data_IF_315217136160
#
_entry.id   IF_315217136160
#
_cell.length_a   1.000
_cell.length_b   1.000
_cell.length_c   1.000
_cell.angle_alpha   90.00
_cell.angle_beta   90.00
_cell.angle_gamma   90.00
#
_symmetry.space_group_name_H-M   'P 1'
#
loop_
_entity.id
_entity.type
_entity.pdbx_description
1 polymer ?
#
# COMPACT_ATOMS: atom_id res chain seq x y z
N UNK A 1 31.48 30.92 76.34
CA UNK A 1 30.11 29.87 75.62
C UNK A 1 29.63 30.53 74.12
N UNK A 2 30.54 30.11 73.00
CA UNK A 2 29.97 29.55 71.63
C UNK A 2 29.32 31.10 71.25
N UNK A 3 29.82 31.46 70.51
CA UNK A 3 29.75 31.29 68.77
C UNK A 3 28.23 31.74 68.08
N UNK A 4 27.74 32.38 66.75
CA UNK A 4 28.79 32.81 65.99
C UNK A 4 28.15 34.00 64.90
N UNK A 5 29.69 34.71 64.51
CA UNK A 5 29.36 35.51 63.28
C UNK A 5 28.87 34.92 62.04
N UNK A 6 27.53 35.91 61.32
CA UNK A 6 26.50 35.63 60.16
C UNK A 6 27.60 36.25 59.14
N UNK A 7 27.98 35.80 58.31
CA UNK A 7 29.06 35.77 57.07
C UNK A 7 27.70 35.26 55.96
N UNK A 8 27.87 36.27 54.85
CA UNK A 8 27.31 36.37 53.37
C UNK A 8 27.77 34.92 52.84
N UNK A 9 26.60 34.58 52.08
CA UNK A 9 27.34 33.93 50.81
C UNK A 9 25.98 34.10 49.93
N UNK A 10 26.35 34.15 48.70
CA UNK A 10 25.57 34.81 47.50
C UNK A 10 25.75 33.37 46.94
N UNK A 11 24.36 32.76 46.31
CA UNK A 11 24.24 31.26 45.56
C UNK A 11 24.36 31.42 44.42
N UNK A 12 25.32 30.85 44.09
CA UNK A 12 25.79 30.61 42.34
C UNK A 12 24.70 29.85 41.89
N UNK A 13 24.34 29.74 41.17
CA UNK A 13 23.65 28.71 40.61
C UNK A 13 24.21 28.34 39.17
N UNK A 14 24.07 27.09 39.66
CA UNK A 14 25.00 26.26 38.91
C UNK A 14 24.09 25.95 37.63
N UNK A 15 24.50 26.72 36.21
CA UNK A 15 23.62 26.31 35.13
C UNK A 15 24.32 25.10 34.76
N UNK A 16 23.46 23.83 34.88
CA UNK A 16 24.01 22.92 34.20
C UNK A 16 23.44 22.81 32.83
N UNK A 17 24.11 23.01 32.03
CA UNK A 17 24.09 22.60 30.52
C UNK A 17 23.95 21.20 30.14
N UNK A 18 22.03 20.94 30.12
CA UNK A 18 22.24 19.57 29.70
C UNK A 18 22.70 19.02 28.19
N UNK A 19 23.97 18.98 28.02
CA UNK A 19 24.23 18.55 26.51
C UNK A 19 23.54 17.76 25.86
N UNK A 20 22.22 17.72 25.44
CA UNK A 20 21.62 17.31 24.55
C UNK A 20 22.42 15.82 23.85
N UNK A 21 22.52 14.83 23.52
CA UNK A 21 23.27 13.90 22.73
C UNK A 21 22.33 14.54 21.40
N UNK A 22 23.97 15.28 20.60
CA UNK A 22 23.52 14.83 18.86
C UNK A 22 23.13 13.22 18.51
N UNK A 23 22.11 13.31 18.90
CA UNK A 23 21.59 12.00 17.76
C UNK A 23 22.64 11.75 16.69
N UNK A 24 23.57 10.83 16.17
CA UNK A 24 24.02 10.70 14.99
C UNK A 24 22.70 10.90 14.04
N UNK A 25 22.80 11.88 13.28
CA UNK A 25 22.15 11.99 11.79
C UNK A 25 22.53 10.81 10.66
N UNK A 26 22.17 9.78 10.74
CA UNK A 26 22.62 8.67 9.62
C UNK A 26 22.67 9.54 8.18
N UNK A 27 23.35 9.73 7.77
CA UNK A 27 23.63 10.03 6.23
C UNK A 27 22.73 9.96 5.44
N UNK A 28 21.75 10.88 5.24
CA UNK A 28 20.56 10.08 4.36
C UNK A 28 21.20 9.61 3.25
N UNK A 29 20.27 8.50 2.24
CA UNK A 29 21.23 7.89 1.43
C UNK A 29 20.32 8.75 -0.06
N UNK A 30 21.16 9.15 -1.13
CA UNK A 30 20.32 9.62 -1.98
C UNK A 30 19.40 9.09 -2.64
N UNK A 31 18.04 9.53 -2.81
CA UNK A 31 17.00 8.49 -3.38
C UNK A 31 16.57 8.87 -4.32
N UNK A 32 16.49 8.42 -5.24
CA UNK A 32 16.35 9.04 -6.95
C UNK A 32 15.37 9.32 -7.13
N UNK A 33 15.12 9.62 -7.99
CA UNK A 33 13.34 10.79 -8.82
C UNK A 33 13.73 10.88 -10.38
N UNK A 34 12.71 10.36 -10.67
CA UNK A 34 12.01 9.49 -9.86
C UNK A 34 12.32 8.07 -9.45
N UNK A 35 11.57 7.21 -8.56
CA UNK A 35 12.22 6.47 -8.01
C UNK A 35 11.12 4.48 -8.22
N UNK A 36 12.17 4.40 -8.71
CA UNK A 36 11.84 3.09 -9.11
C UNK A 36 11.19 1.43 -8.06
N UNK A 37 10.64 0.30 -8.53
CA UNK A 37 10.23 -0.42 -7.24
C UNK A 37 11.85 -1.57 -7.14
N UNK A 38 11.99 -1.43 -8.58
CA UNK A 38 13.66 -2.02 -8.44
C UNK A 38 14.78 -1.45 -7.65
N UNK A 39 14.70 -0.50 -7.33
CA UNK A 39 15.75 0.78 -6.93
C UNK A 39 15.41 0.55 -5.48
N UNK A 40 14.12 1.06 -4.81
CA UNK A 40 13.52 0.93 -3.76
C UNK A 40 14.06 0.14 -3.37
N UNK A 41 13.88 -1.66 -3.71
CA UNK A 41 13.94 -2.79 -3.31
C UNK A 41 16.00 -2.95 -2.57
N UNK A 42 16.05 -1.94 -3.26
CA UNK A 42 18.33 -2.51 -2.41
C UNK A 42 18.02 -1.75 -1.68
N UNK A 43 17.71 -1.04 -1.28
CA UNK A 43 17.41 -0.67 0.42
C UNK A 43 17.84 -1.55 1.25
N UNK A 44 17.05 -2.43 0.95
CA UNK A 44 16.83 -3.46 1.93
C UNK A 44 18.20 -4.11 2.57
N UNK A 45 19.31 -4.10 1.79
CA UNK A 45 20.41 -4.77 2.56
C UNK A 45 20.97 -4.00 3.15
N UNK A 46 20.70 -2.67 3.31
CA UNK A 46 21.56 -1.75 4.73
C UNK A 46 20.35 -1.38 5.79
N UNK A 47 19.31 -1.91 5.46
CA UNK A 47 18.32 -1.52 6.20
C UNK A 47 18.24 -2.06 7.77
N UNK A 48 18.38 -1.29 8.64
CA UNK A 48 18.56 -2.06 10.20
C UNK A 48 17.54 -3.39 10.75
N UNK A 49 16.38 -3.30 9.95
CA UNK A 49 15.51 -4.78 10.30
C UNK A 49 16.14 -5.86 10.19
N UNK A 50 17.06 -5.73 9.19
CA UNK A 50 17.74 -7.06 8.37
C UNK A 50 18.95 -7.21 9.11
N UNK A 51 19.42 -6.43 9.94
CA UNK A 51 20.66 -6.47 11.51
C UNK A 51 20.42 -7.04 12.51
N UNK A 52 18.89 -7.20 12.53
CA UNK A 52 18.42 -7.99 13.96
C UNK A 52 17.36 -8.81 14.11
N UNK A 53 17.86 -9.58 15.17
CA UNK A 53 17.30 -10.88 15.32
C UNK A 53 15.75 -11.08 15.30
N UNK A 54 15.36 -11.53 14.97
CA UNK A 54 14.03 -11.69 14.36
C UNK A 54 13.04 -11.27 15.59
N UNK A 55 13.48 -11.85 16.53
CA UNK A 55 12.75 -11.48 17.86
C UNK A 55 13.10 -10.12 18.44
N UNK A 56 13.44 -9.64 18.21
CA UNK A 56 13.66 -7.96 18.16
C UNK A 56 13.00 -7.05 17.32
N UNK A 57 13.12 -7.39 16.33
CA UNK A 57 12.79 -6.98 15.06
C UNK A 57 11.29 -7.06 15.34
N UNK A 58 10.43 -8.02 15.45
CA UNK A 58 9.08 -8.07 16.34
C UNK A 58 8.70 -7.84 17.42
N UNK A 59 9.40 -6.74 17.94
CA UNK A 59 8.77 -5.74 18.70
C UNK A 59 8.64 -4.50 18.07
N UNK A 60 8.98 -4.00 17.06
CA UNK A 60 8.86 -3.17 15.97
C UNK A 60 7.96 -3.43 14.49
N UNK A 61 6.43 -3.31 15.22
CA UNK A 61 5.84 -3.71 13.73
C UNK A 61 5.54 -3.00 12.81
N UNK A 62 5.33 -3.20 12.09
CA UNK A 62 4.76 -2.40 10.61
C UNK A 62 3.41 -1.82 10.92
N UNK A 63 3.21 -0.40 9.85
CA UNK A 63 2.06 0.02 10.09
C UNK A 63 1.12 -0.53 9.38
N UNK A 64 0.10 -0.45 8.81
CA UNK A 64 -0.51 -0.91 8.32
C UNK A 64 -0.98 -0.55 6.92
N UNK A 65 -0.82 -0.91 5.50
CA UNK A 65 -1.29 -0.40 4.25
C UNK A 65 -2.29 0.65 4.48
N UNK A 66 -2.61 1.71 3.70
CA UNK A 66 -3.95 2.37 3.43
C UNK A 66 -4.75 2.20 2.40
N UNK A 67 -4.00 1.98 1.30
CA UNK A 67 -5.10 1.74 0.04
C UNK A 67 -4.94 0.06 -0.15
N UNK A 68 -3.58 -0.82 -0.05
CA UNK A 68 -3.52 -1.87 -0.58
C UNK A 68 -4.00 -3.03 0.91
N UNK A 69 -5.00 -2.80 0.59
CA UNK A 69 -6.47 -3.98 1.32
C UNK A 69 -6.85 -5.30 0.79
N UNK A 70 -5.39 -6.12 0.73
CA UNK A 70 -5.70 -7.25 0.02
C UNK A 70 -6.69 -8.49 0.64
N UNK A 71 -6.70 -8.45 1.99
CA UNK A 71 -7.47 -9.71 2.70
C UNK A 71 -8.88 -9.09 2.37
N UNK A 72 -9.73 -8.08 2.35
CA UNK A 72 -10.89 -7.50 1.91
C UNK A 72 -10.92 -7.83 0.45
N UNK A 73 -10.07 -7.41 -0.05
CA UNK A 73 -10.27 -7.79 -1.43
C UNK A 73 -10.76 -9.56 -1.83
N UNK A 74 -9.85 -9.93 -1.25
CA UNK A 74 -10.32 -11.36 -1.45
C UNK A 74 -11.40 -11.90 -0.11
N UNK A 75 -11.42 -11.60 0.69
CA UNK A 75 -12.39 -12.04 1.79
C UNK A 75 -13.29 -10.92 1.64
N UNK A 76 -14.24 -10.65 1.09
CA UNK A 76 -15.17 -9.28 1.17
C UNK A 76 -16.67 -9.99 1.99
N UNK A 77 -16.84 -11.01 2.71
CA UNK A 77 -17.48 -11.62 2.65
C UNK A 77 -17.95 -11.60 4.27
N UNK A 78 -16.66 -11.89 4.87
CA UNK A 78 -16.14 -12.14 6.53
C UNK A 78 -17.21 -10.86 7.19
N UNK A 79 -17.09 -10.60 8.25
CA UNK A 79 -17.97 -10.33 9.03
C UNK A 79 -17.26 -9.14 10.34
N UNK A 80 -15.67 -9.19 9.59
CA UNK A 80 -14.46 -8.56 10.44
C UNK A 80 -13.28 -8.29 9.67
N UNK A 81 -12.54 -7.52 8.74
CA UNK A 81 -11.37 -7.38 8.29
C UNK A 81 -10.68 -8.11 9.49
N UNK A 82 -9.71 -9.04 8.57
CA UNK A 82 -8.03 -9.24 9.23
C UNK A 82 -7.14 -9.18 8.45
N UNK A 83 -6.99 -7.74 7.91
CA UNK A 83 -5.42 -7.62 7.25
C UNK A 83 -4.30 -8.32 8.50
N UNK A 84 -4.33 -8.43 9.25
CA UNK A 84 -3.03 -9.43 9.58
C UNK A 84 -2.61 -9.96 8.77
N UNK A 85 -3.39 -10.95 8.27
CA UNK A 85 -3.80 -12.73 7.63
C UNK A 85 -3.11 -12.14 6.04
N UNK A 86 -2.38 -10.43 5.76
CA UNK A 86 -1.76 -9.93 4.38
C UNK A 86 -0.90 -10.15 4.77
N UNK A 87 0.26 -10.58 5.69
CA UNK A 87 1.65 -11.02 6.12
C UNK A 87 1.86 -12.05 6.19
N UNK A 88 3.31 -12.07 5.92
CA UNK A 88 4.02 -13.79 6.48
C UNK A 88 4.34 -13.57 7.70
N UNK A 89 4.39 -14.26 8.14
CA UNK A 89 5.47 -14.58 9.86
C UNK A 89 6.54 -14.52 9.41
N UNK A 90 6.93 -13.18 10.44
CA UNK A 90 8.33 -12.67 9.90
C UNK A 90 9.58 -14.17 9.89
N UNK A 91 9.45 -15.07 10.69
CA UNK A 91 10.46 -15.95 10.91
C UNK A 91 10.44 -16.94 9.70
N UNK A 92 9.59 -16.96 9.21
CA UNK A 92 9.19 -18.14 7.31
C UNK A 92 10.53 -17.25 6.50
N UNK A 93 10.04 -15.89 6.62
CA UNK A 93 11.17 -15.47 5.49
C UNK A 93 12.46 -14.97 5.84
N UNK A 94 13.31 -14.86 5.02
CA UNK A 94 14.70 -14.35 5.31
C UNK A 94 14.58 -12.74 5.17
N UNK A 95 14.98 -12.73 6.64
CA UNK A 95 15.00 -11.06 6.67
C UNK A 95 15.21 -10.12 5.70
N UNK A 96 16.02 -9.86 5.05
CA UNK A 96 16.36 -9.07 3.85
C UNK A 96 14.68 -9.12 2.55
N UNK A 97 14.10 -10.58 2.59
CA UNK A 97 13.13 -10.94 1.69
C UNK A 97 11.74 -10.25 2.63
N UNK A 98 11.48 -10.28 3.81
CA UNK A 98 10.47 -9.39 4.68
C UNK A 98 10.59 -8.34 4.55
N UNK A 99 12.16 -7.39 4.47
CA UNK A 99 12.00 -5.89 4.35
C UNK A 99 11.84 -5.55 3.18
N UNK A 100 12.47 -6.50 1.85
CA UNK A 100 11.62 -6.29 0.20
C UNK A 100 9.88 -5.90 0.18
N UNK A 101 9.68 -7.10 0.87
CA UNK A 101 8.34 -7.61 0.84
C UNK A 101 7.44 -6.36 1.76
N UNK A 102 8.08 -5.71 2.72
CA UNK A 102 7.72 -4.36 3.29
C UNK A 102 8.19 -3.01 2.16
N UNK A 103 8.99 -3.11 1.68
CA UNK A 103 8.84 -2.25 0.85
C UNK A 103 7.98 -1.60 -0.43
N UNK A 104 7.70 -3.21 -0.98
CA UNK A 104 7.14 -3.40 -1.82
C UNK A 104 5.64 -3.17 -1.59
N UNK A 105 5.28 -3.67 -0.73
CA UNK A 105 3.78 -2.86 -0.02
C UNK A 105 3.34 -2.13 -0.29
N UNK A 106 4.74 -1.06 0.33
CA UNK A 106 4.78 0.79 0.65
C UNK A 106 4.74 1.03 -0.65
N UNK A 107 5.42 0.91 -1.46
CA UNK A 107 5.46 1.59 -2.84
C UNK A 107 4.74 1.43 -3.62
N UNK A 108 3.40 -0.36 -3.68
CA UNK A 108 2.25 -0.17 -4.10
C UNK A 108 1.36 1.23 -3.59
N UNK A 109 0.77 1.26 -2.04
CA UNK A 109 0.57 1.80 -1.05
C UNK A 109 0.28 3.35 -1.69
N UNK A 110 1.57 3.70 -1.98
CA UNK A 110 1.79 5.05 -2.29
C UNK A 110 0.99 4.98 -3.63
N UNK A 111 1.66 4.40 -4.92
CA UNK A 111 0.78 4.41 -6.28
C UNK A 111 -0.24 4.74 -5.72
N UNK A 112 -1.14 3.61 -5.31
CA UNK A 112 -2.77 3.78 -4.84
C UNK A 112 -3.34 5.31 -4.66
N UNK A 113 -2.54 5.33 -3.30
CA UNK A 113 -2.41 6.83 -2.59
C UNK A 113 -2.56 8.34 -3.63
N UNK A 114 -1.73 8.27 -4.87
CA UNK A 114 -1.79 9.07 -5.69
C UNK A 114 -2.60 9.08 -6.86
N UNK A 115 -3.11 7.59 -7.07
CA UNK A 115 -4.35 7.43 -7.67
C UNK A 115 -5.50 7.84 -7.02
N UNK A 116 -6.03 7.44 -6.25
CA UNK A 116 -6.86 7.59 -5.13
C UNK A 116 -7.02 9.61 -4.93
N UNK A 117 -6.16 10.03 -4.99
CA UNK A 117 -6.69 11.87 -4.88
C UNK A 117 -6.67 12.21 -6.24
N UNK A 118 -6.16 11.50 -7.46
CA UNK A 118 -6.35 12.17 -8.73
C UNK A 118 -8.22 11.70 -8.97
N UNK A 119 -8.41 10.71 -8.42
CA UNK A 119 -9.92 10.14 -8.78
C UNK A 119 -10.77 11.66 -7.88
N UNK A 120 -10.47 11.12 -6.94
CA UNK A 120 -10.87 12.09 -5.26
C UNK A 120 -11.11 13.56 -6.01
N UNK A 121 -9.95 14.48 -6.73
CA UNK A 121 -9.92 15.66 -7.09
C UNK A 121 -11.01 16.01 -8.07
N UNK A 122 -11.11 14.52 -9.35
CA UNK A 122 -12.09 14.81 -10.32
C UNK A 122 -13.36 14.48 -9.94
N UNK A 123 -13.58 13.92 -8.34
CA UNK A 123 -14.86 13.92 -7.91
C UNK A 123 -15.46 15.15 -7.50
N UNK A 124 -14.39 16.09 -6.82
CA UNK A 124 -14.71 16.99 -5.72
C UNK A 124 -14.88 18.09 -7.07
N UNK A 125 -14.44 18.41 -8.33
CA UNK A 125 -15.18 19.22 -9.36
C UNK A 125 -16.22 18.81 -9.53
N UNK A 126 -16.74 17.81 -9.61
CA UNK A 126 -18.26 16.87 -10.37
C UNK A 126 -19.18 17.63 -9.60
N UNK A 127 -18.73 18.03 -8.03
CA UNK A 127 -19.90 18.24 -6.93
C UNK A 127 -19.73 20.00 -7.02
N UNK A 128 -18.59 20.99 -6.82
CA UNK A 128 -17.94 21.97 -7.29
C UNK A 128 -18.76 22.69 -8.10
N UNK A 129 -18.89 22.54 -9.33
CA UNK A 129 -19.70 23.47 -10.28
C UNK A 129 -21.13 22.98 -10.14
N UNK A 130 -21.96 22.62 -9.96
CA UNK A 130 -23.21 22.40 -9.88
C UNK A 130 -23.41 23.44 -8.72
N UNK A 131 -22.91 23.05 -7.46
CA UNK A 131 -23.19 24.01 -6.46
C UNK A 131 -22.40 25.67 -7.32
N UNK A 132 -21.53 26.19 -7.17
CA UNK A 132 -20.94 27.13 -8.17
C UNK A 132 -22.07 27.88 -8.81
N UNK A 133 -22.35 27.38 -9.52
CA UNK A 133 -23.67 27.62 -11.10
C UNK A 133 -24.63 27.89 -10.11
N UNK A 134 -25.39 27.18 -9.17
CA UNK A 134 -26.31 27.49 -8.25
C UNK A 134 -26.27 28.82 -7.11
N UNK A 135 -25.17 28.91 -6.77
CA UNK A 135 -25.10 29.94 -5.94
C UNK A 135 -24.82 31.48 -7.00
N UNK A 136 -24.75 31.06 -8.00
CA UNK A 136 -24.42 32.62 -9.30
C UNK A 136 -26.49 32.76 -9.31
N UNK A 137 -27.20 31.51 -9.57
CA UNK A 137 -28.43 31.35 -9.94
C UNK A 137 -29.64 31.74 -9.24
N UNK A 138 -28.90 31.77 -8.26
CA UNK A 138 -29.50 31.98 -6.60
C UNK A 138 -29.54 33.37 -6.99
N UNK A 139 -28.49 34.54 -7.31
CA UNK A 139 -28.17 36.00 -7.26
C UNK A 139 -29.68 36.36 -8.34
N UNK A 140 -29.87 35.52 -9.49
CA UNK A 140 -30.94 35.60 -10.34
C UNK A 140 -32.12 35.32 -9.91
N UNK A 141 -32.44 34.87 -8.79
CA UNK A 141 -33.66 34.33 -8.00
C UNK A 141 -34.40 33.22 -8.37
N UNK A 142 -33.61 32.33 -9.60
CA UNK A 142 -33.95 30.62 -10.20
C UNK A 142 -33.75 29.87 -9.14
N UNK A 143 -32.85 29.64 -7.94
CA UNK A 143 -33.01 29.12 -6.75
C UNK A 143 -32.96 29.32 -5.02
N UNK A 144 -33.39 28.48 -4.84
CA UNK A 144 -33.53 29.40 -2.89
C UNK A 144 -32.12 29.14 -2.20
N UNK A 145 -32.15 29.59 -1.19
CA UNK A 145 -31.16 29.51 -0.31
C UNK A 145 -30.67 28.12 0.08
N UNK A 146 -32.19 27.47 0.07
CA UNK A 146 -32.37 26.06 0.71
C UNK A 146 -31.39 25.31 -0.48
N UNK A 147 -31.74 25.41 -1.77
CA UNK A 147 -31.18 24.61 -2.98
C UNK A 147 -29.38 24.47 -2.90
N UNK A 148 -29.03 25.95 -2.49
CA UNK A 148 -27.48 26.14 -2.06
C UNK A 148 -27.20 25.23 -1.28
N UNK A 149 -27.92 25.42 -0.19
CA UNK A 149 -27.66 24.63 1.22
C UNK A 149 -27.12 23.28 1.19
N UNK A 150 -28.10 22.38 0.37
CA UNK A 150 -28.27 21.12 -0.05
C UNK A 150 -27.07 20.63 -0.76
N UNK A 151 -26.58 21.41 -1.99
CA UNK A 151 -25.44 21.30 -2.90
C UNK A 151 -24.41 21.59 -2.07
N UNK A 152 -24.62 22.46 -1.05
CA UNK A 152 -23.17 22.50 -0.27
C UNK A 152 -22.88 21.85 0.79
N UNK A 153 -23.75 21.07 1.48
CA UNK A 153 -23.49 19.95 2.12
C UNK A 153 -23.39 18.72 1.70
N UNK A 154 -23.45 18.49 0.56
CA UNK A 154 -22.66 17.39 -0.83
C UNK A 154 -21.38 17.41 -0.51
N UNK A 155 -21.38 18.85 -1.16
CA UNK A 155 -19.96 19.39 -1.42
C UNK A 155 -19.17 19.44 -0.58
N UNK A 156 -19.03 19.44 1.06
CA UNK A 156 -18.73 19.56 2.23
C UNK A 156 -17.96 17.57 2.40
N UNK A 157 -19.04 16.83 1.97
CA UNK A 157 -18.93 15.50 2.20
C UNK A 157 -17.23 14.92 1.13
N UNK A 158 -17.54 15.41 -0.07
CA UNK A 158 -15.80 15.18 -0.94
C UNK A 158 -15.06 16.44 -0.75
N UNK A 159 -15.30 17.12 -0.14
CA UNK A 159 -14.19 17.84 0.14
C UNK A 159 -13.48 17.65 1.38
N UNK A 160 -14.04 16.75 2.29
CA UNK A 160 -13.14 16.11 3.54
C UNK A 160 -12.26 15.16 2.77
N UNK A 161 -13.06 14.40 1.87
CA UNK A 161 -12.34 13.01 0.99
C UNK A 161 -11.50 13.43 0.57
N UNK A 162 -11.18 14.29 -0.48
CA UNK A 162 -10.20 15.31 -0.89
C UNK A 162 -9.05 15.67 -0.25
N UNK A 163 -9.30 15.68 1.20
CA UNK A 163 -8.18 16.32 2.14
C UNK A 163 -7.67 15.20 2.65
N UNK A 164 -8.28 13.98 3.14
CA UNK A 164 -8.38 13.25 3.53
C UNK A 164 -7.13 12.60 2.53
N UNK A 165 -7.43 12.04 1.49
CA UNK A 165 -6.60 11.49 0.41
C UNK A 165 -4.94 12.25 -0.29
N UNK A 166 -5.24 14.05 0.21
CA UNK A 166 -3.91 14.54 0.28
C UNK A 166 -3.40 14.45 1.71
N UNK A 167 -3.68 14.37 2.64
CA UNK A 167 -3.40 13.81 3.77
C UNK A 167 -2.67 12.68 3.58
N UNK A 168 -3.15 11.42 3.17
CA UNK A 168 -2.65 10.06 2.97
C UNK A 168 -1.66 9.89 1.85
N UNK A 169 -1.65 10.70 0.63
CA UNK A 169 -0.32 10.95 0.01
C UNK A 169 0.91 11.16 0.57
N UNK A 170 0.72 12.00 1.77
CA UNK A 170 2.28 12.62 2.65
C UNK A 170 2.45 11.44 3.76
N UNK A 171 1.06 10.66 4.06
CA UNK A 171 1.49 9.38 5.34
C UNK A 171 2.12 8.09 4.51
N UNK A 172 1.51 7.67 3.23
CA UNK A 172 2.07 6.80 2.69
C UNK A 172 3.67 7.20 1.86
N UNK A 173 3.74 8.10 1.61
CA UNK A 173 5.39 8.48 1.68
C UNK A 173 6.13 8.67 2.48
N UNK A 174 5.59 8.83 3.82
CA UNK A 174 6.29 9.42 5.15
C UNK A 174 6.30 7.43 5.39
N UNK A 175 5.87 6.42 5.41
CA UNK A 175 5.89 5.21 5.34
C UNK A 175 6.95 4.62 4.22
N UNK A 176 6.60 4.97 3.28
CA UNK A 176 8.10 4.36 2.38
C UNK A 176 9.33 5.22 2.63
N UNK A 177 9.64 5.96 2.85
CA UNK A 177 10.59 6.85 3.31
C UNK A 177 11.53 6.10 4.68
N UNK A 178 10.21 5.20 5.79
CA UNK A 178 10.36 4.97 6.60
C UNK A 178 11.29 3.42 6.20
N UNK A 179 10.56 2.91 5.26
CA UNK A 179 10.88 1.64 4.77
C UNK A 179 12.24 1.26 4.01
N UNK A 180 12.53 2.50 3.83
CA UNK A 180 14.01 2.57 2.39
C UNK A 180 14.63 3.36 3.42
N UNK A 181 14.99 3.34 4.44
CA UNK A 181 15.86 3.73 5.65
C UNK A 181 15.91 5.34 5.72
N UNK A 182 14.89 5.96 4.83
CA UNK A 182 15.23 7.47 5.03
C UNK A 182 13.96 8.51 5.45
N UNK A 183 13.94 8.07 6.72
CA UNK A 183 12.51 8.97 6.89
C UNK A 183 12.51 10.76 6.85
N UNK A 184 13.53 10.69 6.96
CA UNK A 184 13.40 12.51 7.28
C UNK A 184 13.53 13.23 5.33
N UNK A 185 13.67 12.38 4.28
CA UNK A 185 13.30 12.82 2.65
C UNK A 185 12.26 11.35 2.21
N UNK A 186 11.04 12.37 2.56
CA UNK A 186 10.05 11.64 1.53
C UNK A 186 10.52 11.76 -0.04
N UNK A 187 10.52 10.35 -0.62
CA UNK A 187 10.33 10.29 -2.33
C UNK A 187 9.20 11.11 -2.74
N UNK A 188 9.50 11.80 -3.78
CA UNK A 188 8.85 12.79 -4.67
C UNK A 188 8.09 12.19 -5.66
N UNK A 189 8.13 11.73 -6.18
CA UNK A 189 8.02 10.66 -8.07
C UNK A 189 8.07 9.39 -7.89
N UNK A 190 7.16 8.61 -8.15
CA UNK A 190 7.31 7.08 -8.34
C UNK A 190 7.31 6.85 -9.30
N UNK A 191 8.08 5.76 -10.04
CA UNK A 191 8.07 5.28 -11.24
C UNK A 191 7.28 3.87 -11.35
N UNK A 192 5.99 3.83 -11.54
CA UNK A 192 4.99 2.51 -11.68
C UNK A 192 5.26 1.67 -12.57
N UNK A 193 5.60 0.37 -11.54
CA UNK A 193 6.21 -1.23 -12.28
C UNK A 193 5.97 -1.31 -13.77
N UNK A 194 6.51 -1.96 -14.33
CA UNK A 194 5.82 -2.46 -15.45
C UNK A 194 5.65 -4.23 -14.25
N UNK A 195 4.46 -4.68 -14.54
CA UNK A 195 3.60 -5.84 -13.84
C UNK A 195 3.80 -7.21 -14.79
N UNK A 196 4.39 -8.27 -14.24
CA UNK A 196 4.40 -9.19 -14.83
C UNK A 196 3.02 -10.13 -14.97
N UNK A 197 2.82 -10.57 -16.46
CA UNK A 197 1.49 -11.53 -16.46
C UNK A 197 1.58 -12.69 -15.14
N UNK A 198 0.04 -12.55 -14.44
CA UNK A 198 -0.32 -13.51 -13.63
C UNK A 198 0.36 -15.09 -14.50
N UNK A 199 0.83 -16.11 -13.99
CA UNK A 199 0.99 -17.16 -14.25
C UNK A 199 -0.52 -17.82 -14.74
N UNK A 200 -0.67 -18.20 -15.81
CA UNK A 200 -1.49 -19.14 -16.75
C UNK A 200 -2.15 -20.36 -15.77
N UNK A 201 -1.47 -21.01 -14.88
CA UNK A 201 -2.08 -22.01 -13.87
C UNK A 201 -0.87 -22.20 -12.64
N UNK A 202 -1.53 -22.07 -11.69
CA UNK A 202 -0.72 -22.19 -9.98
C UNK A 202 -0.25 -23.64 -9.65
N UNK A 203 0.86 -23.34 -9.56
CA UNK A 203 1.22 -25.28 -8.80
C UNK A 203 0.18 -25.42 -7.51
N UNK A 204 0.40 -26.69 -7.41
CA UNK A 204 -0.49 -27.49 -6.63
C UNK A 204 0.40 -27.12 -4.81
N UNK A 205 -0.97 -26.56 -3.86
CA UNK A 205 -0.44 -26.51 -2.54
C UNK A 205 0.64 -27.42 -2.32
N UNK A 206 0.98 -28.67 -2.70
CA UNK A 206 1.95 -29.38 -2.32
C UNK A 206 3.27 -29.68 -2.82
N UNK A 207 3.17 -29.34 -4.26
CA UNK A 207 4.27 -28.87 -4.87
C UNK A 207 4.90 -27.55 -4.40
N UNK A 208 4.03 -26.44 -4.01
CA UNK A 208 4.35 -25.29 -3.76
C UNK A 208 5.09 -25.53 -1.98
N UNK A 209 4.02 -26.14 -1.04
CA UNK A 209 5.23 -26.53 -0.06
C UNK A 209 6.19 -27.54 -0.13
N UNK A 210 6.51 -28.20 -1.06
CA UNK A 210 7.59 -29.05 -1.13
C UNK A 210 8.62 -27.88 -1.60
N UNK A 211 8.65 -27.09 -2.38
CA UNK A 211 9.54 -25.96 -2.97
C UNK A 211 9.76 -25.10 -1.69
N UNK A 212 8.90 -24.61 -0.72
CA UNK A 212 9.43 -24.07 0.16
C UNK A 212 10.08 -25.24 1.23
N UNK A 213 9.69 -25.84 1.55
CA UNK A 213 10.97 -26.61 2.67
C UNK A 213 12.03 -27.25 1.70
N UNK A 214 12.77 -27.30 0.91
CA UNK A 214 13.79 -27.10 -0.21
C UNK A 214 14.11 -26.16 0.19
N UNK A 215 13.92 -25.14 0.61
CA UNK A 215 14.94 -23.74 0.70
C UNK A 215 15.20 -23.69 1.78
N UNK A 216 16.64 -23.17 1.33
CA UNK A 216 17.82 -23.25 2.72
C UNK A 216 16.87 -22.14 4.02
N UNK A 217 16.54 -20.91 4.17
CA UNK A 217 16.19 -20.39 5.07
C UNK A 217 15.38 -21.55 6.38
N UNK A 218 13.99 -21.83 5.39
CA UNK A 218 12.96 -22.79 5.96
C UNK A 218 14.01 -24.04 6.35
N UNK A 219 14.75 -24.69 5.49
CA UNK A 219 15.76 -25.91 6.12
C UNK A 219 16.18 -25.67 7.50
N UNK A 220 17.21 -24.23 7.78
CA UNK A 220 17.59 -23.87 8.58
C UNK A 220 17.01 -23.49 9.80
N UNK A 221 15.92 -23.05 9.73
CA UNK A 221 14.55 -22.99 10.90
C UNK A 221 14.12 -24.06 11.51
N UNK A 222 14.33 -25.12 10.68
CA UNK A 222 13.40 -26.26 10.52
C UNK A 222 14.31 -27.34 11.69
N UNK A 223 15.63 -27.51 11.09
CA UNK A 223 16.50 -27.82 11.99
C UNK A 223 16.75 -27.47 13.41
N UNK A 224 16.86 -25.81 13.54
CA UNK A 224 17.06 -25.05 14.90
C UNK A 224 16.02 -25.91 15.58
N UNK A 225 14.97 -26.22 15.06
CA UNK A 225 13.93 -26.25 15.81
C UNK A 225 13.56 -27.46 16.64
N UNK A 226 13.01 -27.32 18.18
CA UNK A 226 12.38 -28.90 18.91
C UNK A 226 11.33 -29.50 18.37
N UNK A 227 10.88 -30.48 18.81
CA UNK A 227 9.85 -31.16 17.61
C UNK A 227 8.04 -30.49 17.98
N UNK A 228 7.93 -29.72 19.13
CA UNK A 228 6.60 -28.99 19.64
C UNK A 228 6.81 -28.25 17.80
N UNK A 229 8.06 -27.45 18.49
CA UNK A 229 7.82 -26.09 17.71
C UNK A 229 8.12 -26.13 15.94
N UNK A 230 8.78 -27.79 15.58
CA UNK A 230 8.50 -27.84 14.31
C UNK A 230 7.53 -28.01 13.78
N UNK A 231 6.49 -29.04 14.44
CA UNK A 231 4.87 -29.16 14.14
C UNK A 231 4.49 -27.99 14.38
N UNK A 232 4.29 -26.88 14.99
CA UNK A 232 3.63 -25.57 14.64
C UNK A 232 4.31 -25.21 13.65
N UNK A 233 5.77 -25.27 13.20
CA UNK A 233 5.91 -24.46 11.95
C UNK A 233 5.37 -25.05 10.83
N UNK A 234 5.52 -26.41 10.64
CA UNK A 234 4.80 -27.63 9.42
C UNK A 234 3.48 -26.64 9.33
N UNK A 235 2.40 -26.49 10.88
CA UNK A 235 1.42 -26.11 10.50
C UNK A 235 1.07 -24.70 9.68
N UNK A 236 2.05 -23.62 10.32
CA UNK A 236 1.56 -22.87 9.92
C UNK A 236 2.63 -22.29 8.46
N UNK A 237 3.67 -22.48 7.72
CA UNK A 237 4.01 -23.01 6.70
C UNK A 237 2.76 -22.89 5.56
N UNK A 238 2.12 -24.64 5.98
CA UNK A 238 0.98 -25.20 4.72
C UNK A 238 0.37 -23.96 5.23
N UNK A 239 -0.19 -23.58 5.98
CA UNK A 239 -1.26 -22.89 6.16
C UNK A 239 -1.26 -21.46 5.24
N UNK A 240 -0.14 -20.37 5.27
CA UNK A 240 0.60 -19.49 4.44
C UNK A 240 0.02 -19.31 2.93
N UNK A 241 1.02 -20.91 2.79
CA UNK A 241 0.60 -21.19 1.14
C UNK A 241 -0.58 -21.79 0.89
N UNK A 242 -1.03 -22.25 1.77
CA UNK A 242 -2.53 -22.60 1.56
C UNK A 242 -3.69 -21.21 1.22
N UNK A 243 -3.46 -20.17 2.61
CA UNK A 243 -4.08 -18.75 2.05
C UNK A 243 -3.44 -18.21 1.34
N UNK A 244 -2.17 -17.96 0.84
CA UNK A 244 -1.64 -17.18 -0.49
C UNK A 244 -2.07 -18.07 -1.64
N UNK A 245 -2.45 -18.93 -2.09
CA UNK A 245 -2.92 -19.85 -3.23
C UNK A 245 -4.25 -19.94 -3.18
N UNK A 246 -5.36 -19.99 -2.32
CA UNK A 246 -6.82 -19.28 -2.18
C UNK A 246 -6.95 -17.84 -2.90
N UNK A 247 -5.90 -17.03 -2.31
CA UNK A 247 -5.98 -15.48 -2.54
C UNK A 247 -5.99 -15.18 -4.10
N UNK A 248 -4.75 -15.68 -4.65
CA UNK A 248 -4.64 -15.75 -5.51
C UNK A 248 -5.98 -16.03 -6.65
N UNK A 249 -6.26 -17.35 -6.34
CA UNK A 249 -7.36 -18.11 -6.99
C UNK A 249 -8.63 -17.04 -7.28
N UNK A 250 -9.21 -16.40 -5.88
CA UNK A 250 -9.83 -14.94 -5.95
C UNK A 250 -9.50 -13.98 -6.76
N UNK A 251 -8.20 -13.34 -6.41
CA UNK A 251 -8.21 -12.47 -7.64
C UNK A 251 -8.08 -12.32 -9.12
N UNK A 252 -7.86 -13.62 -9.39
CA UNK A 252 -8.40 -13.97 -10.68
C UNK A 252 -9.75 -13.90 -11.26
N UNK A 253 -10.79 -14.13 -10.25
CA UNK A 253 -12.08 -13.57 -10.26
C UNK A 253 -12.06 -12.30 -10.36
N UNK A 254 -11.85 -12.12 -9.54
CA UNK A 254 -11.76 -10.38 -9.23
C UNK A 254 -11.40 -9.43 -10.46
N UNK A 255 -10.17 -10.02 -11.12
CA UNK A 255 -9.81 -9.64 -12.56
C UNK A 255 -10.90 -9.58 -13.53
N UNK A 256 -11.30 -10.73 -13.74
CA UNK A 256 -12.12 -10.82 -15.05
C UNK A 256 -13.16 -9.80 -14.05
N UNK A 257 -13.74 -9.97 -13.01
CA UNK A 257 -15.18 -9.22 -12.71
C UNK A 257 -14.54 -7.53 -12.75
N UNK A 258 -13.35 -7.30 -12.41
CA UNK A 258 -13.10 -5.58 -12.46
C UNK A 258 -13.16 -5.21 -14.20
N UNK A 259 -12.35 -6.56 -15.02
CA UNK A 259 -13.06 -5.92 -16.59
C UNK A 259 -14.28 -6.15 -17.47
N UNK A 260 -15.28 -6.73 -17.14
CA UNK A 260 -16.36 -6.65 -16.94
C UNK A 260 -16.99 -5.59 -16.84
N UNK A 261 -16.12 -4.92 -15.82
CA UNK A 261 -16.99 -3.92 -14.86
C UNK A 261 -15.81 -2.45 -15.79
N UNK A 262 -15.07 -2.29 -15.89
CA UNK A 262 -13.94 -1.27 -16.86
C UNK A 262 -14.93 -1.53 -18.12
N UNK A 263 -15.39 -2.05 -18.98
CA UNK A 263 -15.77 -2.14 -20.28
C UNK A 263 -17.09 -1.54 -20.07
N UNK A 264 -18.39 -1.94 -19.06
CA UNK A 264 -19.25 -1.29 -18.80
C UNK A 264 -19.45 0.07 -18.46
N UNK A 265 -18.08 0.26 -17.73
CA UNK A 265 -17.90 1.91 -17.27
C UNK A 265 -17.78 2.96 -18.27
N UNK A 266 -17.04 2.47 -19.10
CA UNK A 266 -16.28 2.66 -20.57
C UNK A 266 -17.98 3.18 -21.78
N UNK A 267 -18.74 2.08 -21.79
CA UNK A 267 -20.21 2.19 -22.47
C UNK A 267 -20.77 3.21 -22.31
N UNK A 268 -21.00 3.12 -20.55
CA UNK A 268 -21.86 4.21 -19.49
C UNK A 268 -20.97 5.43 -19.76
N UNK A 269 -19.95 5.70 -19.70
CA UNK A 269 -19.58 7.05 -20.25
C UNK A 269 -19.76 7.32 -21.40
N UNK A 270 -19.83 7.03 -22.59
CA UNK A 270 -19.86 6.99 -23.77
C UNK A 270 -21.39 7.67 -23.98
N UNK A 271 -22.10 6.64 -23.21
CA UNK A 271 -23.67 7.19 -23.60
C UNK A 271 -23.77 8.83 -22.61
N UNK A 272 -23.36 9.31 -21.27
CA UNK A 272 -23.83 10.15 -20.80
C UNK A 272 -23.20 11.16 -21.68
N UNK A 273 -22.05 10.96 -22.17
CA UNK A 273 -21.08 11.91 -23.11
C UNK A 273 -22.33 12.01 -24.47
N UNK A 274 -22.82 11.28 -25.30
CA UNK A 274 -24.17 10.97 -26.06
C UNK A 274 -24.76 12.15 -25.87
N UNK A 275 -25.24 11.81 -24.75
CA UNK A 275 -26.64 12.44 -23.48
C UNK A 275 -25.73 13.87 -23.94
N UNK A 276 -25.34 14.15 -22.93
CA UNK A 276 -24.52 15.57 -23.15
C UNK A 276 -24.64 16.44 -24.38
N UNK A 277 -23.98 15.61 -25.26
CA UNK A 277 -24.23 16.16 -26.59
C UNK A 277 -25.53 16.72 -27.32
N UNK A 278 -26.53 15.82 -27.07
CA UNK A 278 -27.58 16.08 -27.83
C UNK A 278 -28.39 17.45 -26.57
N UNK A 279 -27.91 17.74 -25.62
CA UNK A 279 -28.41 18.71 -24.45
C UNK A 279 -29.19 18.36 -23.49
N UNK A 280 -29.35 17.04 -23.67
CA UNK A 280 -30.30 16.14 -22.57
C UNK A 280 -29.24 15.87 -21.42
N UNK A 281 -29.82 16.46 -20.27
CA UNK A 281 -29.82 16.53 -18.96
C UNK A 281 -28.63 14.98 -18.74
N UNK A 282 -27.44 14.91 -18.55
CA UNK A 282 -26.23 13.68 -18.25
C UNK A 282 -25.87 14.02 -17.04
N UNK A 283 -25.47 12.71 -16.59
CA UNK A 283 -24.07 12.77 -15.54
C UNK A 283 -23.25 12.22 -15.51
N UNK A 284 -21.96 12.89 -17.04
CA UNK A 284 -21.20 12.55 -17.29
C UNK A 284 -20.00 13.28 -16.17
N UNK A 285 -20.14 13.64 -14.98
CA UNK A 285 -18.84 13.90 -14.25
C UNK A 285 -19.05 12.64 -13.44
N UNK A 286 -20.09 12.32 -12.85
CA UNK A 286 -20.60 11.05 -11.93
C UNK A 286 -19.86 9.75 -13.04
N UNK A 287 -20.54 9.56 -14.16
CA UNK A 287 -19.62 8.42 -15.30
C UNK A 287 -18.60 8.50 -15.37
N UNK A 288 -17.67 9.60 -15.53
CA UNK A 288 -15.88 9.71 -15.26
C UNK A 288 -15.77 9.55 -13.94
N UNK A 289 -15.69 9.91 -12.85
CA UNK A 289 -15.39 9.35 -11.69
C UNK A 289 -15.73 8.00 -11.17
N UNK A 290 -16.70 6.95 -11.80
CA UNK A 290 -16.84 5.74 -11.83
C UNK A 290 -15.91 5.10 -12.77
N UNK A 291 -15.43 5.58 -13.77
CA UNK A 291 -14.40 4.90 -14.90
C UNK A 291 -12.97 5.08 -13.95
N UNK A 292 -12.63 6.08 -13.07
CA UNK A 292 -11.75 6.28 -12.20
C UNK A 292 -11.47 5.19 -11.27
N UNK A 293 -12.75 5.24 -10.50
CA UNK A 293 -12.80 4.19 -9.07
C UNK A 293 -12.40 2.72 -9.90
N UNK A 294 -12.79 2.24 -11.03
CA UNK A 294 -12.60 0.98 -11.14
C UNK A 294 -11.20 0.90 -11.55
N UNK A 295 -11.01 1.99 -12.48
CA UNK A 295 -8.70 1.69 -12.68
C UNK A 295 -7.96 1.65 -11.56
N UNK A 296 -8.77 2.49 -10.45
CA UNK A 296 -8.05 2.11 -8.75
C UNK A 296 -8.15 0.48 -8.31
N UNK A 297 -9.40 -0.07 -8.82
CA UNK A 297 -9.49 -1.05 -7.94
C UNK A 297 -8.82 -2.15 -9.13
N UNK A 298 -8.55 -2.20 -10.44
CA UNK A 298 -7.98 -2.68 -11.25
C UNK A 298 -6.23 -2.37 -10.62
N UNK A 299 -5.89 -1.06 -10.52
CA UNK A 299 -4.55 -1.19 -10.03
C UNK A 299 -4.26 -1.57 -8.68
N UNK A 300 -5.22 -2.06 -7.95
CA UNK A 300 -5.31 -2.65 -6.36
C UNK A 300 -4.96 -4.36 -6.61
N UNK A 301 -6.32 -4.96 -7.27
CA UNK A 301 -5.79 -6.23 -7.47
C UNK A 301 -4.87 -6.73 -8.22
N UNK A 302 -3.84 -5.79 -8.90
CA UNK A 302 -2.68 -6.02 -9.96
C UNK A 302 -2.04 -5.97 -8.59
N UNK A 303 -1.34 -5.16 -7.86
CA UNK A 303 -0.69 -4.86 -6.85
C UNK A 303 -0.76 -5.99 -6.00
N UNK A 304 -2.13 -6.53 -5.00
CA UNK A 304 -2.23 -7.33 -4.34
C UNK A 304 -2.04 -8.98 -4.83
N UNK A 305 -2.27 -9.21 -6.35
CA UNK A 305 -1.61 -10.37 -6.97
C UNK A 305 -0.33 -10.71 -7.04
N UNK A 306 0.64 -9.50 -7.24
CA UNK A 306 2.09 -9.31 -7.64
C UNK A 306 2.55 -9.58 -5.98
N UNK A 307 2.15 -9.20 -4.97
CA UNK A 307 2.77 -8.73 -3.80
C UNK A 307 2.24 -10.21 -3.27
N UNK A 308 1.39 -11.10 -3.15
CA UNK A 308 1.27 -12.54 -3.19
C UNK A 308 2.11 -13.66 -4.07
N UNK A 309 2.18 -13.17 -5.06
CA UNK A 309 2.87 -13.89 -5.85
C UNK A 309 4.43 -13.91 -5.29
N UNK A 310 4.51 -12.54 -4.49
CA UNK A 310 5.92 -12.00 -4.21
C UNK A 310 6.43 -13.11 -2.54
N UNK A 311 5.29 -12.80 -2.31
CA UNK A 311 5.51 -13.86 -0.68
C UNK A 311 5.59 -15.18 -0.83
N UNK A 312 4.76 -15.52 -1.88
CA UNK A 312 5.45 -17.43 -2.29
C UNK A 312 6.63 -17.41 -2.76
N UNK A 313 6.99 -16.53 -3.66
CA UNK A 313 8.69 -16.74 -4.17
C UNK A 313 9.20 -16.74 -2.80
N UNK A 314 9.28 -15.92 -1.38
CA UNK A 314 10.27 -15.69 -0.47
C UNK A 314 10.01 -16.30 0.34
N UNK A 315 8.81 -17.58 0.04
CA UNK A 315 8.84 -18.66 0.86
C UNK A 315 9.31 -19.84 0.47
N UNK A 316 10.51 -19.79 -0.92
CA UNK A 316 10.74 -20.57 -1.98
C UNK A 316 12.31 -20.00 -1.96
N UNK A 317 12.65 -19.24 -1.04
CA UNK A 317 13.53 -18.77 -1.15
C UNK A 317 14.07 -18.00 -2.44
N UNK A 318 12.91 -17.71 -3.72
CA UNK A 318 13.48 -17.56 -5.08
C UNK A 318 13.04 -15.86 -5.12
N UNK A 319 13.63 -15.26 -5.75
CA UNK A 319 13.88 -13.28 -5.30
C UNK A 319 12.19 -13.08 -5.61
N UNK A 320 12.15 -12.23 -4.36
CA UNK A 320 10.99 -11.63 -4.20
C UNK A 320 10.70 -10.48 -6.04
N UNK A 321 11.49 -9.95 -6.51
CA UNK A 321 11.35 -8.99 -7.32
C UNK A 321 12.42 -9.41 -8.28
N UNK A 322 12.77 -9.26 -9.52
CA UNK A 322 11.36 -9.57 -10.58
C UNK A 322 10.66 -10.81 -10.38
N UNK A 323 9.66 -10.77 -10.55
CA UNK A 323 9.06 -12.24 -10.34
C UNK A 323 9.41 -12.87 -11.63
N UNK A 324 9.40 -14.37 -11.80
CA UNK A 324 9.83 -15.00 -13.09
C UNK A 324 9.00 -14.71 -14.13
N UNK A 325 9.00 -13.82 -15.43
CA UNK A 325 7.49 -14.15 -16.32
C UNK A 325 7.64 -15.06 -16.93
N UNK A 326 6.03 -15.85 -16.99
CA UNK A 326 5.91 -17.02 -17.50
C UNK A 326 6.27 -16.63 -18.65
N UNK A 327 7.51 -17.33 -19.79
CA UNK A 327 7.62 -16.72 -21.50
C UNK A 327 6.50 -17.16 -21.88
N UNK A 328 5.78 -15.75 -22.46
CA UNK A 328 4.81 -16.08 -24.34
C UNK A 328 5.32 -17.09 -24.77
N UNK A 329 5.01 -18.18 -25.38
CA UNK A 329 5.34 -18.92 -25.99
C UNK A 329 5.62 -18.25 -27.23
N UNK A 330 6.54 -17.80 -28.23
CA UNK A 330 7.20 -17.34 -28.94
C UNK A 330 6.02 -18.00 -30.15
N UNK A 331 4.99 -16.76 -30.53
CA UNK A 331 4.46 -16.92 -31.43
C UNK A 331 4.39 -17.05 -32.74
N UNK A 332 4.25 -18.48 -32.99
CA UNK A 332 4.38 -19.59 -34.12
C UNK A 332 4.21 -19.02 -35.31
N UNK A 333 5.03 -17.89 -35.74
CA UNK A 333 5.02 -16.87 -37.57
C UNK A 333 4.34 -18.23 -38.26
N UNK A 334 3.22 -18.46 -38.40
CA UNK A 334 2.82 -19.23 -39.54
C UNK A 334 3.38 -18.71 -40.78
N UNK A 335 3.27 -19.52 -41.95
CA UNK A 335 4.18 -19.21 -43.04
C UNK A 335 2.84 -18.50 -43.84
#
# INVERSE_FOLDING_TARGET
MNNKTFWNTRAAGLLLCLALPVIPTQAANEVPDPLSLEQALTFAEKHPRTQLSVEIAARYPTSRPLYLDCHNLAYNNSASPDNQRDRLLPSLVAPIDAQRLEIMQRFFDVLLADSSAVRDNENMAVYFIPLDRTKTRMELKEFSELDVAELDAEYQVVRQQGAASIASQRLTRSLLAQAINNPEKLPNELQPPTLPAPPAELPTTEELLKAALDSDHLSDLLDDADAPQRALLDMEIRQQILELVLRLDIFKVAAERNKAETLWRDYYLERSRTLYEQEVKSDIGDAMTQQSKVRLQQQQIQFCSVLALAQLNALQGKPVWPLATTAAKPEEKTP
#
